data_IF_781414898543
#
_entry.id   IF_781414898543
#
_cell.length_a   1.000
_cell.length_b   1.000
_cell.length_c   1.000
_cell.angle_alpha   90.00
_cell.angle_beta   90.00
_cell.angle_gamma   90.00
#
_symmetry.space_group_name_H-M   'P 1'
#
loop_
_entity.id
_entity.type
_entity.pdbx_description
1 polymer ?
#
# COMPACT_ATOMS: atom_id res chain seq x y z
N UNK A 1 13.71 44.52 -30.40
CA UNK A 1 12.59 44.22 -31.21
C UNK A 1 12.16 42.73 -31.87
N UNK A 2 12.17 41.36 -30.98
CA UNK A 2 11.08 40.57 -31.49
C UNK A 2 11.34 39.18 -30.74
N UNK A 3 9.86 39.40 -29.54
CA UNK A 3 10.05 38.73 -28.85
C UNK A 3 9.22 37.54 -29.01
N UNK A 4 9.45 35.94 -29.24
CA UNK A 4 9.28 34.80 -29.15
C UNK A 4 8.33 34.11 -28.33
N UNK A 5 7.27 33.86 -28.68
CA UNK A 5 6.50 33.61 -27.68
C UNK A 5 6.71 31.59 -27.46
N UNK A 6 7.08 31.28 -26.17
CA UNK A 6 7.05 29.85 -26.36
C UNK A 6 5.56 29.59 -25.46
N UNK A 7 5.50 28.80 -26.12
CA UNK A 7 3.66 28.15 -26.34
C UNK A 7 3.81 26.76 -25.56
N UNK A 8 3.97 27.09 -24.05
CA UNK A 8 3.79 25.47 -23.02
C UNK A 8 2.29 24.80 -23.16
N UNK A 9 2.07 24.11 -24.34
CA UNK A 9 1.05 22.94 -24.32
C UNK A 9 0.80 21.90 -22.78
N UNK A 10 0.31 22.51 -22.27
CA UNK A 10 -0.18 21.87 -20.75
C UNK A 10 -1.40 20.98 -20.92
N UNK A 11 -0.98 19.35 -21.30
CA UNK A 11 -2.09 18.72 -21.42
C UNK A 11 -2.70 18.03 -19.95
N UNK A 12 -3.92 18.64 -19.73
CA UNK A 12 -4.87 18.53 -18.51
C UNK A 12 -5.55 17.14 -19.42
N UNK A 13 -4.95 15.90 -18.82
CA UNK A 13 -5.87 15.03 -19.05
C UNK A 13 -6.89 15.21 -17.66
N UNK A 14 -7.99 15.58 -17.76
CA UNK A 14 -8.98 15.71 -17.38
C UNK A 14 -10.05 14.13 -17.14
N UNK A 15 -9.49 13.21 -16.57
CA UNK A 15 -10.61 12.62 -15.92
C UNK A 15 -12.26 12.80 -15.80
N UNK A 16 -12.65 12.40 -16.47
CA UNK A 16 -14.28 12.32 -16.17
C UNK A 16 -14.76 11.37 -15.30
N UNK A 17 -15.46 11.42 -14.40
CA UNK A 17 -16.28 10.97 -13.44
C UNK A 17 -17.59 11.34 -13.68
N UNK A 18 -18.50 10.27 -14.23
CA UNK A 18 -19.91 11.14 -14.96
C UNK A 18 -20.27 10.13 -13.63
N UNK A 19 -20.84 11.04 -12.60
CA UNK A 19 -22.26 10.46 -12.02
C UNK A 19 -23.49 10.29 -12.58
N UNK A 20 -23.82 9.00 -12.29
CA UNK A 20 -25.45 8.50 -13.18
C UNK A 20 -25.99 7.72 -12.26
N UNK A 21 -27.70 9.05 -12.02
CA UNK A 21 -28.19 8.67 -11.20
C UNK A 21 -29.17 7.12 -11.76
N UNK A 22 -29.81 6.89 -10.09
CA UNK A 22 -30.58 5.65 -10.16
C UNK A 22 -31.26 5.48 -10.89
N UNK A 23 -31.41 4.16 -11.73
CA UNK A 23 -33.00 3.21 -12.17
C UNK A 23 -32.83 2.13 -12.55
N UNK A 24 -33.86 1.23 -12.22
CA UNK A 24 -33.49 -0.17 -11.74
C UNK A 24 -33.12 -1.00 -13.18
N UNK A 25 -33.01 -2.19 -12.81
CA UNK A 25 -32.38 -3.26 -13.89
C UNK A 25 -33.42 -3.77 -15.13
N UNK A 26 -32.54 -3.37 -16.28
CA UNK A 26 -32.90 -4.60 -17.41
C UNK A 26 -31.80 -4.79 -17.72
N UNK A 27 -31.91 -6.61 -18.33
CA UNK A 27 -30.62 -7.40 -18.78
C UNK A 27 -30.86 -6.70 -19.97
N UNK A 28 -29.28 -6.46 -20.54
CA UNK A 28 -29.17 -7.41 -21.81
C UNK A 28 -27.87 -6.10 -22.08
N UNK A 29 -26.76 -7.25 -22.30
CA UNK A 29 -25.63 -6.83 -23.40
C UNK A 29 -24.56 -5.94 -23.11
N UNK A 30 -23.08 -6.38 -23.24
CA UNK A 30 -22.33 -5.57 -23.68
C UNK A 30 -21.45 -4.58 -23.07
N UNK A 31 -20.97 -4.95 -22.38
CA UNK A 31 -19.75 -3.61 -21.36
C UNK A 31 -18.20 -4.15 -22.19
N UNK A 32 -18.15 -3.99 -23.34
CA UNK A 32 -16.64 -4.38 -23.73
C UNK A 32 -15.62 -3.29 -24.17
N UNK A 33 -16.25 -1.94 -23.82
CA UNK A 33 -15.54 -1.07 -24.12
C UNK A 33 -15.02 -0.49 -23.15
N UNK A 34 -14.86 -0.80 -22.05
CA UNK A 34 -14.28 -0.10 -20.39
C UNK A 34 -12.74 -0.93 -20.51
N UNK A 35 -13.10 -2.38 -21.13
CA UNK A 35 -12.03 -3.23 -21.00
C UNK A 35 -10.95 -3.54 -21.38
N UNK A 36 -11.19 -2.94 -22.94
CA UNK A 36 -10.72 -2.62 -23.95
C UNK A 36 -9.71 -0.96 -24.02
N UNK A 37 -10.59 -0.45 -23.42
CA UNK A 37 -9.62 0.94 -22.41
C UNK A 37 -8.17 0.82 -21.75
N UNK A 38 -8.95 -0.31 -20.90
CA UNK A 38 -7.72 -0.37 -19.42
C UNK A 38 -6.77 -0.38 -19.88
N UNK A 39 -6.65 -1.96 -20.72
CA UNK A 39 -5.55 -2.71 -21.54
C UNK A 39 -4.62 -1.87 -22.18
N UNK A 40 -5.60 -0.84 -22.83
CA UNK A 40 -4.61 -0.12 -23.84
C UNK A 40 -4.01 0.29 -23.00
N UNK A 41 -4.27 0.92 -21.96
CA UNK A 41 -3.67 2.40 -21.19
C UNK A 41 -2.67 1.42 -20.67
N UNK A 42 -2.37 0.32 -19.88
CA UNK A 42 -1.62 -0.63 -19.59
C UNK A 42 -0.30 -0.62 -20.91
N UNK A 43 -0.75 -1.23 -21.64
CA UNK A 43 0.15 -1.46 -23.09
C UNK A 43 1.31 -0.11 -23.23
N UNK A 44 0.32 1.09 -23.15
CA UNK A 44 0.84 2.67 -23.62
C UNK A 44 1.96 2.71 -22.45
N UNK A 45 1.89 2.42 -20.81
CA UNK A 45 2.76 2.13 -19.68
C UNK A 45 3.47 1.57 -20.21
N UNK A 46 3.71 0.31 -20.69
CA UNK A 46 4.54 -0.75 -20.97
C UNK A 46 5.81 -0.53 -21.74
N UNK A 47 5.24 0.49 -23.02
CA UNK A 47 6.05 0.85 -24.50
C UNK A 47 6.64 2.25 -23.71
N UNK A 48 6.02 2.61 -23.00
CA UNK A 48 7.19 4.33 -22.33
C UNK A 48 8.80 3.72 -21.80
N UNK A 49 9.53 4.60 -22.70
CA UNK A 49 10.99 4.77 -21.99
C UNK A 49 11.10 6.02 -21.13
N UNK A 50 11.99 5.69 -19.92
CA UNK A 50 11.88 7.22 -19.12
C UNK A 50 13.51 7.33 -19.47
N UNK A 51 13.73 8.76 -19.20
CA UNK A 51 15.19 9.42 -20.15
C UNK A 51 15.80 10.33 -18.83
N UNK A 52 15.24 10.13 -17.75
CA UNK A 52 15.46 11.05 -16.10
C UNK A 52 15.45 9.86 -15.27
N UNK A 53 15.36 10.04 -14.41
CA UNK A 53 15.56 10.00 -12.73
C UNK A 53 14.14 9.73 -12.63
N UNK A 54 13.61 11.27 -12.43
CA UNK A 54 12.33 11.73 -12.52
C UNK A 54 11.63 10.89 -13.45
N UNK A 55 11.69 10.84 -14.47
CA UNK A 55 10.27 10.36 -15.76
C UNK A 55 11.02 8.73 -15.44
N UNK A 56 11.71 8.60 -14.70
CA UNK A 56 11.61 6.92 -14.28
C UNK A 56 10.79 6.70 -12.69
N UNK A 57 10.77 7.46 -11.94
CA UNK A 57 10.19 7.14 -10.62
C UNK A 57 8.56 7.60 -11.18
N UNK A 58 8.10 8.72 -11.96
CA UNK A 58 6.66 8.72 -11.94
C UNK A 58 6.24 7.77 -13.00
N UNK A 59 6.94 7.08 -13.95
CA UNK A 59 6.60 5.63 -14.72
C UNK A 59 6.22 4.44 -14.13
N UNK A 60 7.25 4.67 -12.84
CA UNK A 60 7.43 3.27 -11.66
C UNK A 60 6.24 3.47 -11.08
N UNK A 61 5.95 4.70 -10.60
CA UNK A 61 4.69 4.73 -9.94
C UNK A 61 3.12 4.49 -10.78
N UNK A 62 3.25 5.00 -12.15
CA UNK A 62 1.98 4.77 -12.66
C UNK A 62 1.76 3.05 -12.96
N UNK A 63 3.10 1.85 -13.00
CA UNK A 63 2.97 0.96 -13.13
C UNK A 63 2.44 0.17 -12.11
N UNK A 64 2.74 0.53 -10.66
CA UNK A 64 2.62 0.05 -9.29
C UNK A 64 1.06 0.14 -9.11
N UNK A 65 0.68 1.53 -9.54
CA UNK A 65 -0.78 2.00 -9.62
C UNK A 65 -1.72 0.79 -10.63
N UNK A 66 -1.40 0.63 -11.71
CA UNK A 66 -2.30 -0.45 -12.75
C UNK A 66 -2.17 -1.75 -12.09
N UNK A 67 -0.73 -2.01 -11.34
CA UNK A 67 -0.82 -3.19 -10.90
C UNK A 67 -1.74 -3.70 -9.49
N UNK A 68 -1.84 -2.31 -8.85
CA UNK A 68 -2.66 -2.49 -7.48
C UNK A 68 -4.05 -2.32 -8.47
N UNK A 69 -4.32 -1.66 -9.49
CA UNK A 69 -6.11 -1.56 -9.68
C UNK A 69 -5.85 -3.04 -9.99
N UNK A 70 -5.23 -3.78 -11.00
CA UNK A 70 -5.71 -4.84 -11.45
C UNK A 70 -6.00 -6.11 -10.50
N UNK A 71 -5.24 -5.81 -9.35
CA UNK A 71 -5.55 -6.76 -8.31
C UNK A 71 -6.97 -6.05 -7.81
N UNK A 72 -7.61 -5.18 -7.49
CA UNK A 72 -8.35 -4.60 -6.75
C UNK A 72 -9.85 -4.85 -7.91
N UNK A 73 -9.37 -4.75 -9.10
CA UNK A 73 -10.74 -4.61 -10.16
C UNK A 73 -11.33 -6.25 -10.05
N UNK A 74 -10.44 -7.35 -9.32
CA UNK A 74 -10.98 -8.60 -9.50
C UNK A 74 -10.48 -9.72 -7.92
N UNK A 75 -10.65 -8.46 -7.00
CA UNK A 75 -10.24 -8.74 -5.57
C UNK A 75 -10.60 -10.12 -5.10
N UNK A 76 -12.26 -9.93 -5.11
CA UNK A 76 -12.87 -11.54 -4.72
C UNK A 76 -11.95 -12.74 -4.98
N UNK A 77 -11.48 -12.78 -6.75
CA UNK A 77 -10.96 -13.99 -7.23
C UNK A 77 -9.80 -14.45 -6.70
N UNK A 78 -8.83 -12.60 -6.10
CA UNK A 78 -7.50 -12.77 -5.93
C UNK A 78 -7.28 -13.49 -4.60
N UNK A 79 -8.48 -12.98 -3.31
CA UNK A 79 -8.65 -13.47 -2.36
C UNK A 79 -8.48 -15.08 -2.34
N UNK A 80 -9.98 -15.45 -3.28
CA UNK A 80 -9.67 -16.86 -3.33
C UNK A 80 -8.95 -17.69 -4.21
N UNK A 81 -7.91 -17.16 -4.75
CA UNK A 81 -6.64 -17.83 -4.97
C UNK A 81 -5.60 -17.72 -4.38
N UNK A 82 -5.44 -16.55 -2.93
CA UNK A 82 -4.49 -16.65 -2.33
C UNK A 82 -5.38 -17.56 -0.66
N UNK A 83 -6.11 -17.46 -0.74
CA UNK A 83 -7.20 -18.67 0.22
C UNK A 83 -6.44 -20.06 -0.06
N UNK A 84 -6.70 -20.64 -1.49
CA UNK A 84 -6.85 -22.27 -1.80
C UNK A 84 -5.37 -22.41 -2.48
N UNK A 85 -4.55 -20.81 -2.02
CA UNK A 85 -2.77 -21.84 -2.49
C UNK A 85 -2.28 -22.49 -1.41
N UNK A 86 -1.50 -23.35 -1.28
CA UNK A 86 -1.28 -24.83 -0.52
C UNK A 86 -0.31 -24.09 0.21
N UNK A 87 -0.60 -24.30 1.84
CA UNK A 87 0.46 -23.31 2.71
C UNK A 87 2.25 -23.96 2.55
N UNK A 88 2.54 -24.86 1.55
CA UNK A 88 3.66 -25.03 0.78
C UNK A 88 4.47 -24.24 -0.03
N UNK A 89 3.50 -24.07 -1.06
CA UNK A 89 3.88 -23.37 -1.96
C UNK A 89 4.55 -21.62 -1.89
N UNK A 90 6.06 -22.22 -2.00
CA UNK A 90 7.04 -21.36 -2.01
C UNK A 90 6.65 -19.79 -1.83
N UNK A 91 7.35 -18.90 -0.69
CA UNK A 91 7.23 -17.67 -0.19
C UNK A 91 8.06 -17.05 -1.90
N UNK A 92 7.89 -16.21 -2.54
CA UNK A 92 8.45 -15.23 -3.35
C UNK A 92 9.90 -14.94 -2.78
N UNK A 93 10.56 -16.25 -3.71
CA UNK A 93 12.19 -16.38 -3.73
C UNK A 93 12.84 -15.00 -3.79
N UNK A 94 13.84 -14.75 -2.99
CA UNK A 94 14.08 -12.85 -3.48
C UNK A 94 14.73 -12.34 -4.47
N UNK A 95 14.30 -11.84 -5.02
CA UNK A 95 14.27 -11.10 -6.73
C UNK A 95 13.51 -12.71 -7.59
N UNK A 96 12.79 -12.67 -7.24
CA UNK A 96 11.63 -13.38 -8.26
C UNK A 96 10.45 -12.30 -8.43
N UNK A 97 10.52 -12.53 -9.58
CA UNK A 97 8.71 -11.74 -10.15
C UNK A 97 7.83 -12.16 -9.40
N UNK A 98 6.93 -11.11 -9.25
CA UNK A 98 5.57 -11.31 -8.18
C UNK A 98 4.71 -11.56 -9.12
N UNK A 99 4.60 -11.33 -10.67
CA UNK A 99 3.51 -11.87 -11.54
C UNK A 99 3.81 -13.84 -11.72
N UNK A 100 5.11 -13.72 -11.77
CA UNK A 100 5.35 -15.66 -12.14
C UNK A 100 4.90 -16.16 -10.74
N UNK A 101 5.37 -15.41 -9.27
CA UNK A 101 4.90 -15.89 -7.82
C UNK A 101 2.59 -15.95 -8.38
N UNK A 102 2.25 -15.30 -8.97
CA UNK A 102 1.02 -14.80 -9.07
C UNK A 102 0.49 -16.31 -9.94
N UNK A 103 1.25 -15.85 -11.05
CA UNK A 103 0.49 -17.63 -12.01
C UNK A 103 0.58 -18.77 -11.50
N UNK A 104 1.82 -19.01 -10.70
CA UNK A 104 2.25 -20.67 -9.81
C UNK A 104 1.04 -20.84 -9.05
N UNK A 105 0.45 -19.71 -7.87
CA UNK A 105 -0.33 -19.65 -7.38
C UNK A 105 -1.19 -19.97 -7.88
N UNK A 106 -2.30 -19.50 -9.10
CA UNK A 106 -3.28 -19.42 -10.03
C UNK A 106 -3.24 -21.22 -10.58
N UNK A 107 -1.87 -21.47 -10.65
CA UNK A 107 -2.35 -22.93 -11.45
C UNK A 107 -2.30 -23.52 -10.23
N UNK A 108 -1.86 -23.67 -8.39
CA UNK A 108 -1.84 -24.69 -7.41
C UNK A 108 -3.45 -24.56 -7.25
N UNK A 109 -4.43 -23.16 -7.41
CA UNK A 109 -5.26 -23.23 -7.27
C UNK A 109 -6.71 -23.96 -7.87
N UNK A 110 -5.93 -23.89 -9.28
CA UNK A 110 -6.79 -24.30 -10.69
C UNK A 110 -7.73 -24.60 -10.63
N UNK A 111 -8.34 -26.14 -9.86
CA UNK A 111 -9.36 -27.10 -9.51
C UNK A 111 -10.66 -25.69 -8.81
N UNK A 112 -10.57 -24.96 -8.10
CA UNK A 112 -11.17 -24.14 -7.38
C UNK A 112 -12.11 -23.43 -8.46
N UNK A 113 -11.04 -22.86 -9.02
CA UNK A 113 -12.04 -21.78 -10.44
C UNK A 113 -12.58 -22.34 -11.83
N UNK A 114 -13.40 -21.55 -12.52
CA UNK A 114 -14.16 -21.87 -13.52
C UNK A 114 -13.24 -21.78 -14.57
N UNK A 115 -13.52 -21.84 -15.44
CA UNK A 115 -12.67 -21.57 -17.09
C UNK A 115 -12.75 -20.48 -16.99
N UNK A 116 -13.62 -19.46 -16.94
CA UNK A 116 -13.68 -17.90 -17.56
C UNK A 116 -12.98 -17.11 -16.18
N UNK A 117 -13.12 -17.65 -15.19
CA UNK A 117 -11.92 -17.06 -13.76
C UNK A 117 -10.33 -17.38 -13.45
N UNK A 118 -10.02 -18.44 -14.17
CA UNK A 118 -8.85 -18.84 -14.78
C UNK A 118 -8.21 -18.30 -15.83
N UNK A 119 -8.98 -17.82 -16.87
CA UNK A 119 -8.22 -16.94 -18.02
C UNK A 119 -8.80 -15.91 -17.69
N UNK A 120 -9.06 -15.28 -16.84
CA UNK A 120 -9.08 -13.45 -16.07
C UNK A 120 -7.96 -13.54 -14.97
N UNK A 121 -7.99 -14.15 -14.67
CA UNK A 121 -6.58 -14.31 -13.24
C UNK A 121 -5.44 -14.88 -14.14
N UNK A 122 -5.11 -15.42 -15.01
CA UNK A 122 -4.05 -15.91 -16.10
C UNK A 122 -3.74 -14.71 -16.63
N UNK A 123 -4.68 -13.54 -17.22
CA UNK A 123 -4.69 -12.51 -17.82
C UNK A 123 -4.05 -11.50 -17.01
N UNK A 124 -4.63 -11.31 -15.47
CA UNK A 124 -4.29 -10.44 -15.47
C UNK A 124 -2.34 -10.56 -14.63
N UNK A 125 -2.58 -11.86 -14.06
CA UNK A 125 -0.65 -12.76 -13.31
C UNK A 125 0.01 -12.11 -14.39
N UNK A 126 -0.21 -12.32 -15.97
CA UNK A 126 0.54 -12.14 -17.23
C UNK A 126 0.84 -10.56 -17.39
N UNK A 127 -0.24 -9.81 -16.86
CA UNK A 127 0.10 -8.34 -17.31
C UNK A 127 0.58 -7.26 -15.62
N UNK A 128 0.56 -8.25 -14.56
CA UNK A 128 1.22 -7.80 -13.69
C UNK A 128 2.63 -8.39 -13.61
N UNK A 129 3.36 -9.55 -14.27
CA UNK A 129 4.30 -10.31 -14.77
C UNK A 129 4.59 -9.37 -15.64
N UNK A 130 4.42 -8.81 -16.51
CA UNK A 130 5.11 -7.36 -17.37
C UNK A 130 4.99 -6.37 -16.94
N UNK A 131 4.62 -6.16 -16.13
CA UNK A 131 4.91 -4.27 -14.80
C UNK A 131 6.10 -4.53 -14.25
N UNK A 132 6.23 -5.40 -13.72
CA UNK A 132 7.35 -6.22 -12.28
C UNK A 132 8.19 -6.28 -13.32
N UNK A 133 8.43 -7.20 -14.81
CA UNK A 133 9.59 -7.13 -15.65
C UNK A 133 10.53 -5.32 -16.14
N UNK A 134 8.91 -4.36 -16.03
CA UNK A 134 9.28 -3.03 -16.79
C UNK A 134 9.48 -2.39 -15.74
N UNK A 135 9.22 -2.69 -14.00
CA UNK A 135 9.87 -1.76 -12.63
C UNK A 135 11.34 -2.09 -12.67
N UNK A 136 11.89 -3.87 -12.73
CA UNK A 136 12.55 -3.83 -12.75
C UNK A 136 14.00 -3.44 -13.63
N UNK A 137 13.28 -3.11 -15.07
CA UNK A 137 14.19 -2.51 -16.12
C UNK A 137 14.39 -1.16 -15.51
N UNK A 138 13.45 -0.64 -15.26
CA UNK A 138 13.47 0.74 -14.62
C UNK A 138 14.71 0.66 -13.09
N UNK A 139 14.36 0.06 -12.22
CA UNK A 139 15.21 0.41 -11.19
C UNK A 139 16.55 -0.04 -11.58
N UNK A 140 16.79 -0.68 -12.39
CA UNK A 140 17.94 -1.51 -12.89
C UNK A 140 19.08 -0.23 -13.56
N UNK A 141 18.25 0.39 -14.59
CA UNK A 141 18.53 1.60 -15.25
C UNK A 141 18.61 3.41 -14.75
N UNK A 142 17.52 3.14 -13.56
CA UNK A 142 17.68 3.88 -12.49
C UNK A 142 17.70 3.94 -11.14
N UNK A 143 18.85 3.48 -10.77
CA UNK A 143 18.81 3.53 -9.21
C UNK A 143 18.25 3.78 -8.52
N UNK A 144 17.44 3.82 -8.04
CA UNK A 144 16.68 4.56 -6.63
C UNK A 144 15.59 5.15 -7.11
N UNK A 145 15.15 4.68 -8.63
CA UNK A 145 13.29 4.77 -8.69
C UNK A 145 12.62 3.93 -7.93
N UNK A 146 11.49 4.67 -7.70
CA UNK A 146 11.12 3.83 -6.61
C UNK A 146 10.79 3.56 -5.13
N UNK A 147 12.72 4.19 -4.54
CA UNK A 147 12.77 4.70 -3.87
C UNK A 147 12.76 6.10 -3.54
N UNK A 148 12.32 6.60 -1.97
CA UNK A 148 12.10 7.88 -1.37
C UNK A 148 13.41 8.89 -2.12
N UNK A 149 13.91 9.88 -2.30
CA UNK A 149 15.05 10.36 -1.86
C UNK A 149 15.31 10.70 -0.61
N UNK A 150 16.50 9.83 -0.10
CA UNK A 150 17.11 9.78 1.09
C UNK A 150 17.73 11.22 1.07
N UNK A 151 17.12 12.03 1.73
CA UNK A 151 17.19 13.18 2.36
C UNK A 151 18.96 14.02 1.14
N UNK A 152 19.14 14.56 0.47
CA UNK A 152 19.89 15.41 0.22
C UNK A 152 19.42 16.41 -0.42
N UNK A 153 19.06 17.88 -0.02
CA UNK A 153 18.36 18.95 -0.25
C UNK A 153 18.12 19.03 -1.98
N UNK A 154 17.57 18.63 -2.88
CA UNK A 154 16.99 19.30 -3.82
C UNK A 154 16.00 18.65 -4.12
N UNK A 155 15.15 20.25 -3.98
CA UNK A 155 13.19 20.38 -3.86
C UNK A 155 12.84 20.01 -5.23
N UNK A 156 12.29 18.85 -5.37
CA UNK A 156 11.27 18.84 -6.41
C UNK A 156 9.85 19.02 -6.36
N UNK A 157 9.30 19.84 -7.14
CA UNK A 157 7.52 20.62 -6.30
C UNK A 157 6.79 19.28 -6.54
N UNK A 158 6.62 19.16 -5.22
CA UNK A 158 5.39 18.43 -4.61
C UNK A 158 4.48 18.66 -5.54
N UNK A 159 3.27 17.89 -5.57
CA UNK A 159 1.81 17.79 -6.02
C UNK A 159 1.36 18.09 -4.38
N UNK A 160 0.54 19.03 -4.70
CA UNK A 160 -0.18 19.92 -3.49
C UNK A 160 -0.91 18.97 -2.67
N UNK A 161 -0.45 17.51 -1.99
CA UNK A 161 -1.42 17.14 -1.20
C UNK A 161 -0.68 15.94 -0.47
N UNK A 162 0.90 15.82 -0.10
CA UNK A 162 1.89 15.57 0.90
C UNK A 162 1.82 16.70 1.61
N UNK A 163 1.68 16.32 3.01
CA UNK A 163 2.25 16.79 3.82
C UNK A 163 4.03 17.09 4.07
N UNK A 164 3.96 17.94 3.49
CA UNK A 164 5.48 18.29 4.08
C UNK A 164 5.52 18.71 5.32
N UNK A 165 6.53 18.47 6.11
CA UNK A 165 7.18 18.45 7.33
C UNK A 165 7.07 20.38 7.57
N UNK A 166 6.24 21.07 8.88
CA UNK A 166 6.18 22.77 8.45
C UNK A 166 7.75 22.80 8.35
N UNK A 167 7.93 23.87 7.84
CA UNK A 167 8.90 24.81 7.42
C UNK A 167 9.91 25.31 8.84
N UNK A 168 9.09 25.21 10.39
CA UNK A 168 9.12 25.92 11.47
C UNK A 168 9.94 24.79 12.31
N UNK A 169 10.21 23.55 11.44
CA UNK A 169 11.13 22.96 12.17
C UNK A 169 9.96 22.17 13.78
N UNK A 170 8.23 21.92 13.07
CA UNK A 170 7.85 21.36 14.44
C UNK A 170 7.75 20.07 14.12
N UNK A 171 7.55 18.95 14.60
CA UNK A 171 7.61 17.85 14.39
C UNK A 171 5.84 17.53 13.54
N UNK A 172 5.72 16.57 12.55
CA UNK A 172 4.90 16.31 12.02
C UNK A 172 4.13 15.01 12.67
N UNK A 173 2.49 15.56 13.14
CA UNK A 173 1.75 14.85 14.04
C UNK A 173 1.31 13.73 13.28
N UNK A 174 0.72 12.21 13.25
CA UNK A 174 0.83 11.34 13.14
C UNK A 174 -1.51 12.02 12.55
N UNK A 175 -1.86 12.12 11.78
CA UNK A 175 -3.48 12.28 11.58
C UNK A 175 -4.01 12.06 12.80
N UNK A 176 -5.17 13.09 13.72
CA UNK A 176 -5.42 12.70 14.48
C UNK A 176 -7.19 11.04 14.00
N UNK A 177 -7.62 10.19 14.65
CA UNK A 177 -8.61 9.58 14.51
C UNK A 177 -9.82 9.04 15.47
N UNK A 178 -11.04 8.80 15.58
CA UNK A 178 -11.47 7.83 16.09
C UNK A 178 -12.51 6.74 15.25
N UNK A 179 -11.92 5.95 16.15
CA UNK A 179 -12.36 4.41 15.09
C UNK A 179 -12.85 2.81 16.11
N UNK A 180 -12.50 2.58 15.60
CA UNK A 180 -12.42 1.04 16.39
C UNK A 180 -11.70 -0.05 15.64
N UNK A 181 -11.11 -0.99 17.34
CA UNK A 181 -10.47 -2.07 16.50
C UNK A 181 -11.19 -3.13 15.89
N UNK A 182 -10.63 -4.59 15.00
CA UNK A 182 -11.51 -5.25 14.47
C UNK A 182 -12.55 -5.71 15.52
N UNK A 183 -12.57 -6.03 16.83
CA UNK A 183 -13.88 -6.04 17.81
C UNK A 183 -14.91 -5.53 17.95
N UNK A 184 -14.79 -4.33 17.40
CA UNK A 184 -15.90 -3.58 17.77
C UNK A 184 -15.31 -2.27 18.83
N UNK A 185 -14.39 -2.41 19.67
CA UNK A 185 -14.00 -1.89 20.80
C UNK A 185 -13.40 -0.10 20.60
N UNK A 186 -13.85 0.59 21.13
CA UNK A 186 -13.52 2.29 20.65
C UNK A 186 -12.28 2.16 20.60
N UNK A 187 -11.16 3.15 20.01
CA UNK A 187 -10.08 3.18 19.95
C UNK A 187 -9.68 4.67 19.25
N UNK A 188 -9.08 5.91 20.13
CA UNK A 188 -9.14 6.80 19.86
C UNK A 188 -7.43 7.48 19.94
N UNK A 189 -7.20 7.55 18.78
CA UNK A 189 -5.56 8.13 18.55
C UNK A 189 -4.85 8.98 20.10
N UNK A 190 -5.68 9.69 20.67
CA UNK A 190 -4.56 10.57 21.26
C UNK A 190 -4.62 10.03 22.88
N UNK A 191 -5.61 8.93 23.30
CA UNK A 191 -5.28 7.96 24.24
C UNK A 191 -3.98 6.91 23.71
N UNK A 192 -4.64 6.28 22.50
CA UNK A 192 -3.35 5.48 21.87
C UNK A 192 -1.96 5.35 21.95
N UNK A 193 -1.61 6.83 21.44
CA UNK A 193 -0.53 7.35 21.51
C UNK A 193 0.18 8.04 22.75
N UNK A 194 -0.80 8.81 23.84
CA UNK A 194 -0.25 9.27 25.05
C UNK A 194 -0.36 7.97 26.19
N UNK A 195 -0.64 6.63 25.62
CA UNK A 195 -0.33 5.77 26.34
C UNK A 195 0.60 5.02 26.34
N UNK A 196 1.22 4.95 25.56
CA UNK A 196 2.48 4.33 25.42
C UNK A 196 3.67 5.37 24.67
N UNK A 197 5.09 4.83 25.22
CA UNK A 197 6.30 5.58 24.76
C UNK A 197 6.57 5.80 23.59
N UNK A 198 5.85 4.72 22.65
CA UNK A 198 6.14 4.83 21.02
C UNK A 198 5.08 3.68 20.92
N UNK A 199 4.14 4.09 19.80
CA UNK A 199 3.80 3.38 18.56
C UNK A 199 3.92 3.44 17.35
N UNK A 200 4.14 2.01 17.05
CA UNK A 200 4.04 1.69 15.73
C UNK A 200 3.00 1.21 14.99
N UNK A 201 2.93 1.73 13.64
CA UNK A 201 1.61 1.96 12.82
C UNK A 201 1.63 1.07 11.49
N UNK A 202 1.62 -0.09 11.45
CA UNK A 202 1.63 -0.85 10.18
C UNK A 202 0.63 -0.45 9.31
N UNK A 203 0.35 -0.28 8.09
CA UNK A 203 -0.39 -0.20 7.14
C UNK A 203 -0.15 -1.54 6.19
N UNK A 204 -1.96 -1.94 6.08
CA UNK A 204 -1.37 -3.12 5.21
C UNK A 204 -2.86 -3.71 4.23
N UNK A 205 -2.56 -4.63 3.80
CA UNK A 205 -4.26 -5.55 3.07
C UNK A 205 -3.93 -6.49 3.34
N UNK A 206 -4.84 -7.36 3.22
CA UNK A 206 -5.35 -8.87 3.09
C UNK A 206 -4.41 -9.65 1.95
N UNK A 207 -4.74 -8.72 0.67
CA UNK A 207 -4.19 -9.89 -0.48
C UNK A 207 -2.85 -9.13 -0.87
N UNK A 208 -1.73 -8.42 0.01
CA UNK A 208 -1.16 -8.05 0.04
C UNK A 208 0.06 -8.99 0.53
N UNK A 209 1.21 -9.64 -0.15
CA UNK A 209 1.71 -10.67 0.30
C UNK A 209 3.09 -10.42 1.10
N UNK A 210 3.73 -9.22 0.66
CA UNK A 210 4.84 -9.06 1.68
C UNK A 210 4.44 -8.61 2.89
N UNK A 211 2.96 -7.64 3.20
CA UNK A 211 2.22 -7.42 4.35
C UNK A 211 1.82 -8.59 5.02
N UNK A 212 1.41 -9.55 4.40
CA UNK A 212 0.79 -11.01 5.33
C UNK A 212 2.08 -11.76 5.60
N UNK A 213 3.41 -11.80 4.60
CA UNK A 213 4.61 -12.10 5.25
C UNK A 213 4.75 -11.81 6.78
N UNK A 214 5.08 -10.81 7.08
CA UNK A 214 5.79 -9.67 8.20
C UNK A 214 4.69 -10.19 9.32
N UNK A 215 3.30 -10.37 9.05
CA UNK A 215 2.56 -10.61 10.13
C UNK A 215 2.71 -10.70 11.92
N UNK A 216 3.90 -12.10 11.51
CA UNK A 216 4.42 -12.99 12.81
C UNK A 216 5.11 -12.19 13.08
N UNK A 217 6.13 -11.39 12.16
CA UNK A 217 7.61 -10.49 12.59
C UNK A 217 6.99 -9.49 13.25
N UNK A 218 5.83 -8.62 12.99
CA UNK A 218 5.20 -7.74 13.92
C UNK A 218 4.39 -7.73 15.05
N UNK A 219 3.73 -9.08 15.47
CA UNK A 219 3.50 -9.28 16.41
C UNK A 219 4.29 -10.27 16.97
N UNK A 220 5.42 -10.62 17.05
CA UNK A 220 6.84 -10.72 18.05
C UNK A 220 7.81 -9.32 18.53
N UNK A 221 7.54 -8.25 17.60
CA UNK A 221 8.08 -6.61 17.93
C UNK A 221 7.03 -6.10 18.93
N UNK A 222 5.42 -6.44 18.64
CA UNK A 222 4.60 -5.70 19.58
C UNK A 222 4.71 -6.36 20.93
N UNK A 223 5.51 -7.46 21.27
CA UNK A 223 5.31 -8.11 22.19
C UNK A 223 7.05 -7.37 22.95
N UNK A 224 8.03 -7.50 22.07
CA UNK A 224 8.84 -6.69 22.44
C UNK A 224 8.68 -4.82 22.67
N UNK A 225 7.88 -4.39 22.43
CA UNK A 225 7.62 -3.13 22.73
C UNK A 225 6.66 -2.84 24.10
N UNK A 226 6.07 -3.94 24.13
CA UNK A 226 4.86 -3.67 25.63
C UNK A 226 5.62 -3.80 26.96
N UNK A 227 6.85 -5.04 26.29
CA UNK A 227 7.98 -4.94 27.57
C UNK A 227 9.07 -3.50 28.03
N UNK A 228 8.78 -2.31 26.77
CA UNK A 228 9.39 -1.36 27.10
C UNK A 228 8.49 -0.09 27.04
N UNK A 229 6.62 -0.21 27.23
CA UNK A 229 5.94 0.44 27.52
C UNK A 229 5.28 1.27 25.89
N UNK A 230 5.44 0.69 24.99
CA UNK A 230 5.34 0.97 23.59
C UNK A 230 4.10 -0.07 23.14
N UNK A 231 3.71 -0.12 21.90
CA UNK A 231 2.44 -0.54 21.23
C UNK A 231 3.16 -0.42 20.03
N UNK A 232 2.05 -1.89 19.12
CA UNK A 232 2.18 -1.82 17.64
C UNK A 232 1.04 -1.83 17.49
N UNK A 233 0.26 -1.12 16.18
CA UNK A 233 -1.14 -1.30 15.69
C UNK A 233 -0.94 -1.82 14.40
N UNK A 234 -1.90 -2.44 13.83
CA UNK A 234 -2.13 -2.42 12.39
C UNK A 234 -3.26 -1.66 11.89
N UNK A 235 -3.28 -0.85 10.46
CA UNK A 235 -4.05 -0.56 9.67
C UNK A 235 -4.77 -1.18 9.04
N UNK A 236 -5.76 -1.84 8.49
CA UNK A 236 -5.69 -2.93 7.26
C UNK A 236 -6.97 -1.94 6.19
N UNK A 237 -6.74 -1.23 5.09
CA UNK A 237 -7.19 -0.75 4.36
C UNK A 237 -8.05 -0.84 3.81
N UNK A 238 -8.79 -2.37 3.36
CA UNK A 238 -9.81 -2.76 3.53
C UNK A 238 -11.09 -2.29 4.52
N UNK A 239 -10.15 -2.26 5.71
CA UNK A 239 -11.37 -2.52 6.38
C UNK A 239 -11.97 -1.07 7.12
N UNK A 240 -11.26 -0.10 6.31
CA UNK A 240 -11.66 1.37 6.35
C UNK A 240 -13.49 1.28 6.43
N UNK A 241 -14.21 2.46 7.29
CA UNK A 241 -15.13 2.61 6.70
C UNK A 241 -16.07 1.42 7.76
N UNK A 242 -15.44 0.38 8.44
CA UNK A 242 -15.87 -0.53 9.37
C UNK A 242 -16.81 -1.67 8.24
N UNK A 243 -16.34 -2.10 7.16
CA UNK A 243 -16.86 -2.92 6.09
C UNK A 243 -16.28 -4.55 6.81
N UNK A 244 -17.42 -5.29 6.95
CA UNK A 244 -17.88 -6.42 7.57
C UNK A 244 -17.04 -7.66 7.36
N UNK A 245 -17.41 -7.67 5.82
CA UNK A 245 -16.64 -8.89 4.90
C UNK A 245 -14.69 -8.55 4.85
N UNK A 246 -14.55 -7.04 5.02
CA UNK A 246 -12.72 -7.03 4.72
C UNK A 246 -12.55 -7.54 6.31
N UNK A 247 -12.94 -6.78 7.54
CA UNK A 247 -13.29 -7.28 8.85
C UNK A 247 -12.92 -8.29 9.56
N UNK A 248 -13.50 -9.47 8.91
CA UNK A 248 -14.11 -10.95 9.11
C UNK A 248 -12.51 -11.24 8.12
N UNK A 249 -12.23 -11.01 6.93
CA UNK A 249 -10.81 -11.59 6.34
C UNK A 249 -9.68 -11.20 7.09
N UNK A 250 -9.14 -10.11 7.17
CA UNK A 250 -8.34 -9.44 8.19
C UNK A 250 -8.25 -10.05 9.66
N UNK A 251 -8.84 -10.44 9.77
CA UNK A 251 -9.20 -11.19 11.53
C UNK A 251 -8.80 -12.87 10.86
N UNK A 252 -9.34 -13.43 10.06
CA UNK A 252 -8.91 -14.74 9.27
C UNK A 252 -7.34 -14.68 8.69
N UNK A 253 -6.70 -13.77 8.48
CA UNK A 253 -5.41 -13.97 8.18
C UNK A 253 -4.52 -13.69 9.20
N UNK A 254 -4.65 -12.45 10.23
CA UNK A 254 -4.18 -12.35 11.21
C UNK A 254 -3.95 -13.63 12.16
N UNK A 255 -4.96 -14.46 12.50
CA UNK A 255 -5.21 -15.78 13.38
C UNK A 255 -4.99 -16.82 12.46
N UNK A 256 -4.05 -16.86 11.04
CA UNK A 256 -3.74 -18.14 10.54
C UNK A 256 -2.55 -17.67 10.88
N UNK A 257 -1.87 -15.92 10.80
CA UNK A 257 -0.41 -16.17 10.91
C UNK A 257 0.13 -16.06 12.30
N UNK A 258 -0.82 -15.85 13.41
CA UNK A 258 -0.69 -16.53 14.60
C UNK A 258 -0.39 -14.76 15.16
N UNK A 259 -0.76 -13.30 14.44
CA UNK A 259 -0.61 -12.32 14.61
C UNK A 259 -1.98 -11.80 15.81
N UNK A 260 -1.18 -10.95 16.67
CA UNK A 260 -2.25 -11.10 17.84
C UNK A 260 -2.42 -9.46 18.11
N UNK A 261 -1.66 -8.79 17.90
CA UNK A 261 -1.69 -7.33 17.92
C UNK A 261 -3.03 -6.59 17.38
N UNK A 262 -3.17 -5.49 17.88
CA UNK A 262 -4.47 -4.56 17.63
C UNK A 262 -4.34 -4.21 16.23
N UNK A 263 -5.64 -4.33 15.74
CA UNK A 263 -6.20 -3.77 14.04
C UNK A 263 -6.86 -2.97 14.34
N UNK A 264 -6.83 -1.38 13.67
CA UNK A 264 -7.35 -0.68 14.10
C UNK A 264 -8.63 -0.12 12.76
N UNK A 265 -9.56 0.53 12.87
CA UNK A 265 -10.10 1.01 11.47
C UNK A 265 -10.95 2.44 11.80
N UNK A 266 -10.98 3.20 10.90
CA UNK A 266 -12.00 4.89 11.08
C UNK A 266 -11.97 4.75 9.83
N UNK A 267 -12.92 6.14 9.89
CA UNK A 267 -13.63 6.70 8.65
C UNK A 267 -12.53 7.12 7.70
N UNK A 268 -12.53 6.64 5.95
CA UNK A 268 -12.04 6.93 5.02
C UNK A 268 -11.73 8.37 4.76
N UNK A 269 -13.07 9.31 4.62
CA UNK A 269 -13.35 10.21 4.62
C UNK A 269 -12.57 11.75 5.87
N UNK A 270 -12.01 10.79 7.03
CA UNK A 270 -11.37 11.57 8.01
C UNK A 270 -10.08 12.20 7.80
N UNK A 271 -9.05 12.86 8.54
CA UNK A 271 -7.74 12.94 8.36
C UNK A 271 -7.19 11.85 8.53
N UNK A 272 -7.68 10.58 9.08
CA UNK A 272 -6.66 9.63 8.85
C UNK A 272 -6.94 8.85 7.91
N UNK A 273 -8.05 8.63 7.62
CA UNK A 273 -8.35 7.90 6.46
C UNK A 273 -7.77 8.40 4.96
N UNK A 274 -7.65 9.84 5.03
CA UNK A 274 -7.45 10.61 3.61
C UNK A 274 -5.73 9.97 3.37
N UNK A 275 -5.13 10.01 5.46
CA UNK A 275 -3.57 10.30 5.28
C UNK A 275 -3.58 8.56 4.44
N UNK A 276 -4.41 7.92 5.02
CA UNK A 276 -4.20 6.16 4.29
C UNK A 276 -4.22 6.06 2.97
N UNK A 277 -5.42 6.79 2.50
CA UNK A 277 -5.36 6.57 1.13
C UNK A 277 -4.40 7.21 0.28
N UNK A 278 -3.49 8.08 1.23
CA UNK A 278 -2.41 8.35 0.03
C UNK A 278 -0.87 7.59 0.25
N UNK A 279 -0.94 6.39 1.02
CA UNK A 279 -0.15 5.59 1.78
C UNK A 279 0.33 4.52 0.04
N UNK A 280 1.21 5.00 -0.95
CA UNK A 280 1.69 4.42 -2.30
C UNK A 280 1.94 3.27 -2.48
N UNK A 281 2.88 2.75 -1.12
CA UNK A 281 3.30 1.54 -1.02
C UNK A 281 3.03 0.83 -0.19
N UNK A 282 2.78 -0.82 -0.33
CA UNK A 282 2.70 -1.37 1.10
C UNK A 282 3.79 -2.65 1.27
N UNK A 283 4.25 -3.12 2.45
CA UNK A 283 3.55 -2.39 3.83
C UNK A 283 4.09 -1.32 3.76
N UNK A 284 3.76 -0.22 4.49
CA UNK A 284 4.03 0.76 5.34
C UNK A 284 4.08 1.15 6.53
N UNK A 285 5.22 1.61 7.49
CA UNK A 285 5.05 1.29 8.82
C UNK A 285 5.49 2.12 9.08
N UNK A 286 5.14 3.64 10.46
CA UNK A 286 5.29 5.12 11.10
C UNK A 286 5.45 4.32 12.35
N UNK A 287 6.48 5.18 12.74
CA UNK A 287 6.68 5.51 14.32
C UNK A 287 6.38 6.67 14.57
N UNK A 288 5.66 6.49 15.51
CA UNK A 288 4.90 8.08 16.86
C UNK A 288 5.27 7.74 17.86
N UNK A 289 5.60 8.73 18.46
CA UNK A 289 6.14 9.26 19.61
C UNK A 289 4.53 9.27 20.41
N UNK A 290 4.95 9.57 21.73
CA UNK A 290 3.71 9.82 23.17
C UNK A 290 2.63 10.99 22.59
N UNK A 291 3.48 12.25 22.04
CA UNK A 291 2.77 13.46 21.60
C UNK A 291 2.22 12.95 20.28
N UNK A 292 2.05 12.14 19.48
CA UNK A 292 1.19 11.69 18.84
C UNK A 292 2.30 12.36 17.02
N UNK A 293 3.77 12.75 17.44
CA UNK A 293 4.18 13.06 16.51
C UNK A 293 5.08 12.16 15.56
N UNK A 294 5.50 12.06 14.45
CA UNK A 294 5.84 11.19 13.86
C UNK A 294 7.47 11.56 13.79
N UNK A 295 7.90 10.15 13.85
CA UNK A 295 9.36 9.75 14.58
C UNK A 295 9.95 9.62 12.78
N UNK A 296 10.68 10.27 12.18
CA UNK A 296 11.78 9.87 10.96
C UNK A 296 10.56 9.66 9.95
N UNK A 297 11.26 8.78 8.90
CA UNK A 297 10.67 9.13 7.31
C UNK A 297 10.02 7.69 7.57
N UNK A 298 8.89 7.40 7.20
CA UNK A 298 8.37 6.12 6.94
C UNK A 298 8.94 5.21 6.49
N UNK A 299 8.90 3.45 6.99
CA UNK A 299 9.86 2.82 6.59
C UNK A 299 8.71 1.89 5.46
N UNK A 300 9.34 1.81 4.23
CA UNK A 300 8.38 1.80 3.03
C UNK A 300 8.76 0.03 2.71
N UNK A 301 8.25 -1.13 2.29
CA UNK A 301 8.94 -2.50 2.39
C UNK A 301 8.91 -3.44 3.54
N UNK A 302 8.75 -4.66 3.66
CA UNK A 302 8.48 -5.90 4.92
C UNK A 302 9.24 -5.34 5.91
N UNK A 303 8.85 -5.51 7.23
CA UNK A 303 10.14 -5.19 7.88
C UNK A 303 11.22 -6.86 8.12
N UNK A 304 10.41 -7.81 7.42
CA UNK A 304 11.61 -9.18 7.12
C UNK A 304 12.47 -8.93 6.44
N UNK A 305 13.00 -7.79 5.70
CA UNK A 305 13.97 -7.69 4.81
C UNK A 305 14.82 -6.59 5.94
N UNK A 306 16.08 -6.77 6.40
CA UNK A 306 17.23 -6.43 7.04
C UNK A 306 16.91 -4.98 7.04
N UNK A 307 17.17 -4.27 6.03
CA UNK A 307 17.47 -2.92 6.22
C UNK A 307 16.03 -1.94 6.60
N UNK A 308 15.05 -2.70 6.66
CA UNK A 308 13.91 -2.24 6.96
C UNK A 308 13.72 -2.63 8.40
N UNK A 309 13.78 -3.69 8.85
CA UNK A 309 13.96 -4.19 10.21
C UNK A 309 15.11 -3.28 11.32
N UNK A 310 16.13 -2.74 10.63
CA UNK A 310 17.31 -2.05 11.18
C UNK A 310 16.96 -0.39 11.27
N UNK A 311 16.30 -0.19 9.93
CA UNK A 311 15.70 1.39 10.30
C UNK A 311 14.79 1.64 11.01
N UNK A 312 13.92 0.82 11.14
CA UNK A 312 12.50 0.34 12.10
C UNK A 312 13.00 0.35 13.47
N UNK A 313 13.91 -0.19 13.50
CA UNK A 313 14.47 -0.24 14.85
C UNK A 313 14.95 0.76 15.41
N UNK A 314 15.94 1.49 14.78
CA UNK A 314 16.75 2.79 14.97
C UNK A 314 15.61 3.94 15.16
N UNK A 315 14.33 4.12 14.52
CA UNK A 315 13.45 4.88 14.92
C UNK A 315 12.11 4.88 16.21
N UNK A 316 12.12 3.33 16.60
CA UNK A 316 11.65 3.21 17.73
C UNK A 316 12.89 3.36 19.25
N UNK A 317 14.07 3.27 18.56
CA UNK A 317 15.50 3.59 19.60
C UNK A 317 15.09 5.40 19.70
N UNK A 318 15.24 5.90 19.02
CA UNK A 318 14.82 7.30 18.95
C UNK A 318 13.53 7.91 19.54
N UNK A 319 12.69 7.36 19.01
CA UNK A 319 11.31 7.21 20.05
C UNK A 319 11.44 7.08 21.71
N UNK A 320 11.44 5.91 22.14
CA UNK A 320 11.68 5.73 23.24
C UNK A 320 12.80 6.57 24.49
N UNK A 321 13.94 6.81 23.16
CA UNK A 321 15.23 7.67 24.53
C UNK A 321 14.52 9.06 24.24
N UNK A 322 13.60 9.55 23.45
CA UNK A 322 12.81 10.86 23.90
C UNK A 322 11.92 11.12 24.86
N UNK A 323 11.24 9.34 25.17
CA UNK A 323 10.14 9.89 25.97
C UNK A 323 10.54 10.35 27.14
N UNK A 324 10.04 11.19 27.47
CA UNK A 324 10.57 11.84 29.41
C UNK A 324 9.33 10.94 30.14
N UNK A 325 8.11 10.17 29.71
CA UNK A 325 7.04 9.73 30.53
C UNK A 325 5.87 10.62 30.78
#
# INVERSE_FOLDING_TARGET
MKTTKILTALLLVALVLSLAACSKPQANGGNMATEDNAASAIDDLLAKEASTAEEATALHTQLMDAETAILNENSALWEKVFLSADKGSAMIEDGSNYGDFLLKTIESAKDEFTEDELKLLQKDGETIRSIEVKVAALQEKFPGCGQMPSGDGTSVPAGDNMMTPPDDGSLQKFPAFEGKDLDGNEVKSDTLFSGNAVTVVNFWFTTCNPCVGELAELDALNKELAEKGGALIGVNTFTLDGDEAAISEAKDVLAKKGATYQNVYFASDGEAGKFTTNIFAYPTTYVVDRNGNIVGEPIVGAITEKNQAEALQKLIDQALAADKG
#
